data_IF_485964844543
#
_entry.id   IF_485964844543
#
_cell.length_a   1.000
_cell.length_b   1.000
_cell.length_c   1.000
_cell.angle_alpha   90.00
_cell.angle_beta   90.00
_cell.angle_gamma   90.00
#
_symmetry.space_group_name_H-M   'P 1'
#
loop_
_entity.id
_entity.type
_entity.pdbx_description
1 polymer ?
#
# COMPACT_ATOMS: atom_id res chain seq x y z
N UNK A 1 -40.20 3.57 -10.55
CA UNK A 1 -40.27 4.98 -10.95
C UNK A 1 -38.69 5.27 -11.43
N UNK A 2 -38.47 6.26 -12.62
CA UNK A 2 -36.83 6.16 -12.92
C UNK A 2 -36.51 7.11 -11.56
N UNK A 3 -35.04 6.78 -10.88
CA UNK A 3 -34.47 7.79 -10.01
C UNK A 3 -33.80 8.72 -10.68
N UNK A 4 -33.62 10.18 -9.87
CA UNK A 4 -32.92 10.83 -10.20
C UNK A 4 -31.46 10.49 -10.02
N UNK A 5 -30.62 11.64 -11.39
CA UNK A 5 -28.84 11.48 -11.89
C UNK A 5 -28.54 10.96 -10.51
N UNK A 6 -28.88 12.03 -9.23
CA UNK A 6 -27.83 12.17 -8.22
C UNK A 6 -27.76 10.79 -7.31
N UNK A 7 -29.36 10.01 -6.84
CA UNK A 7 -29.33 9.18 -6.60
C UNK A 7 -28.46 7.70 -6.97
N UNK A 8 -28.85 7.76 -8.53
CA UNK A 8 -27.78 6.79 -8.99
C UNK A 8 -26.35 6.84 -8.65
N UNK A 9 -25.86 8.66 -8.94
CA UNK A 9 -24.40 8.49 -8.50
C UNK A 9 -23.82 8.23 -7.37
N UNK A 10 -24.97 8.96 -6.18
CA UNK A 10 -24.37 8.52 -4.90
C UNK A 10 -24.22 7.00 -4.91
N UNK A 11 -25.56 5.95 -5.04
CA UNK A 11 -25.39 4.69 -5.12
C UNK A 11 -24.24 3.82 -5.82
N UNK A 12 -23.57 4.30 -7.07
CA UNK A 12 -22.98 3.50 -8.43
C UNK A 12 -21.53 3.98 -7.96
N UNK A 13 -21.84 4.94 -7.90
CA UNK A 13 -19.87 6.28 -7.53
C UNK A 13 -19.17 6.15 -5.96
N UNK A 14 -20.24 6.83 -5.27
CA UNK A 14 -20.02 7.24 -4.17
C UNK A 14 -20.21 5.60 -3.16
N UNK A 15 -20.72 5.02 -3.21
CA UNK A 15 -21.78 3.98 -1.81
C UNK A 15 -20.75 2.86 -2.94
N UNK A 16 -20.61 3.02 -4.08
CA UNK A 16 -19.87 2.23 -5.32
C UNK A 16 -20.53 0.59 -4.88
N UNK A 17 -21.91 0.04 -4.93
CA UNK A 17 -23.00 -0.40 -5.18
C UNK A 17 -22.94 -1.42 -6.52
N UNK A 18 -22.83 -2.23 -6.56
CA UNK A 18 -22.94 -3.36 -7.56
C UNK A 18 -24.54 -3.19 -8.58
N UNK A 19 -24.40 -3.12 -9.94
CA UNK A 19 -25.54 -3.17 -10.42
C UNK A 19 -26.88 -4.14 -9.93
N UNK A 20 -26.52 -5.31 -9.87
CA UNK A 20 -27.61 -6.26 -8.65
C UNK A 20 -27.71 -5.61 -7.57
N UNK A 21 -26.75 -4.66 -7.06
CA UNK A 21 -27.47 -4.69 -5.16
C UNK A 21 -28.49 -3.23 -5.70
N UNK A 22 -27.93 -1.94 -6.70
CA UNK A 22 -29.30 -1.16 -7.25
C UNK A 22 -30.23 -1.67 -7.21
N UNK A 23 -30.32 -2.61 -8.66
CA UNK A 23 -31.59 -3.55 -9.12
C UNK A 23 -32.18 -3.75 -7.59
N UNK A 24 -31.40 -4.37 -6.53
CA UNK A 24 -32.72 -5.17 -5.17
C UNK A 24 -33.16 -3.46 -5.05
N UNK A 25 -32.28 -2.24 -4.62
CA UNK A 25 -32.97 -1.14 -4.07
C UNK A 25 -33.90 -0.63 -4.88
N UNK A 26 -33.97 -0.49 -6.33
CA UNK A 26 -34.86 -0.24 -7.05
C UNK A 26 -36.14 -1.05 -7.21
N UNK A 27 -35.78 -2.25 -7.03
CA UNK A 27 -36.86 -3.48 -7.09
C UNK A 27 -36.96 -3.35 -8.64
N UNK A 28 -36.16 -3.79 -9.31
CA UNK A 28 -36.35 -3.61 -10.61
C UNK A 28 -34.73 -4.56 -11.19
N UNK A 29 -35.06 -4.55 -12.83
CA UNK A 29 -34.09 -5.33 -13.53
C UNK A 29 -32.54 -4.39 -13.30
N UNK A 30 -31.89 -5.74 -13.32
CA UNK A 30 -30.15 -5.18 -13.94
C UNK A 30 -29.98 -4.25 -15.11
N UNK A 31 -30.55 -4.90 -15.92
CA UNK A 31 -31.15 -3.88 -17.09
C UNK A 31 -31.57 -2.80 -17.68
N UNK A 32 -32.41 -2.69 -16.37
CA UNK A 32 -33.15 -1.11 -16.32
C UNK A 32 -32.01 -0.41 -15.48
N UNK A 33 -31.11 -0.45 -14.33
CA UNK A 33 -30.02 0.35 -14.23
C UNK A 33 -29.18 0.66 -14.84
N UNK A 34 -28.76 -0.52 -15.71
CA UNK A 34 -28.15 -0.18 -16.84
C UNK A 34 -28.38 1.00 -18.23
N UNK A 35 -29.63 0.87 -17.79
CA UNK A 35 -30.06 1.72 -19.51
C UNK A 35 -30.20 3.30 -18.08
N UNK A 36 -30.28 3.38 -17.06
CA UNK A 36 -30.13 4.45 -16.80
C UNK A 36 -28.74 4.95 -16.60
N UNK A 37 -27.81 4.25 -16.00
CA UNK A 37 -26.31 4.34 -15.97
C UNK A 37 -25.63 4.73 -17.20
N UNK A 38 -26.37 4.53 -18.33
CA UNK A 38 -25.64 5.11 -19.93
C UNK A 38 -27.33 6.28 -20.33
N UNK A 39 -28.16 6.09 -19.84
CA UNK A 39 -29.22 7.70 -19.91
C UNK A 39 -28.64 9.01 -19.44
N UNK A 40 -28.35 8.68 -17.97
CA UNK A 40 -27.63 9.46 -17.47
C UNK A 40 -26.49 9.97 -17.89
N UNK A 41 -25.60 9.21 -18.94
CA UNK A 41 -23.54 9.40 -18.87
C UNK A 41 -23.04 9.07 -17.60
N UNK A 42 -23.12 8.10 -16.50
CA UNK A 42 -22.40 7.84 -15.60
C UNK A 42 -21.61 7.35 -15.70
N UNK A 43 -20.43 7.19 -15.80
CA UNK A 43 -18.94 6.38 -16.13
C UNK A 43 -18.88 5.45 -15.54
N UNK A 44 -19.06 4.06 -16.43
CA UNK A 44 -19.22 2.98 -15.91
C UNK A 44 -17.67 2.63 -15.05
N UNK A 45 -17.53 1.90 -13.68
CA UNK A 45 -16.46 1.50 -13.10
C UNK A 45 -15.98 0.46 -14.15
N UNK A 46 -14.20 0.25 -13.75
CA UNK A 46 -13.84 -0.72 -14.80
C UNK A 46 -14.12 -2.30 -13.76
N UNK A 47 -13.89 -3.38 -14.69
CA UNK A 47 -13.57 -4.42 -14.15
C UNK A 47 -12.76 -4.55 -12.66
N UNK A 48 -11.74 -3.64 -12.62
CA UNK A 48 -10.60 -3.97 -11.96
C UNK A 48 -11.27 -2.97 -10.82
N UNK A 49 -11.76 -1.77 -11.05
CA UNK A 49 -12.62 -0.79 -9.92
C UNK A 49 -13.80 -1.86 -9.43
N UNK A 50 -14.37 -2.51 -9.94
CA UNK A 50 -15.86 -3.10 -8.85
C UNK A 50 -14.88 -4.41 -8.27
N UNK A 51 -13.52 -5.31 -9.08
CA UNK A 51 -13.20 -6.33 -8.36
C UNK A 51 -12.35 -5.54 -6.54
N UNK A 52 -11.48 -4.33 -7.09
CA UNK A 52 -11.05 -4.06 -5.90
C UNK A 52 -12.20 -2.84 -4.66
N UNK A 53 -13.17 -3.05 -5.40
CA UNK A 53 -14.26 -2.63 -4.35
C UNK A 53 -14.86 -3.86 -3.29
N UNK A 54 -14.78 -4.80 -4.21
CA UNK A 54 -15.47 -6.17 -3.78
C UNK A 54 -14.08 -6.81 -2.58
N UNK A 55 -12.63 -6.92 -3.20
CA UNK A 55 -12.35 -7.44 -1.94
C UNK A 55 -11.82 -6.15 -0.86
N UNK A 56 -12.28 -4.96 -0.68
CA UNK A 56 -11.94 -3.49 0.49
C UNK A 56 -13.45 -3.35 0.77
N UNK A 57 -14.22 -4.37 1.30
CA UNK A 57 -15.88 -3.87 1.29
C UNK A 57 -15.77 -2.50 2.23
N UNK A 58 -15.29 -2.04 2.89
CA UNK A 58 -14.56 -1.26 4.02
C UNK A 58 -13.76 0.02 3.40
N UNK A 59 -13.45 0.32 2.01
CA UNK A 59 -12.60 1.22 1.87
C UNK A 59 -11.45 1.17 1.45
N UNK A 60 -10.68 1.83 1.30
CA UNK A 60 -9.21 1.91 0.77
C UNK A 60 -8.03 1.20 2.25
N UNK A 61 -7.56 0.38 2.19
CA UNK A 61 -6.49 0.29 3.58
C UNK A 61 -5.68 1.06 3.72
N UNK A 62 -5.36 2.62 3.16
CA UNK A 62 -4.80 3.66 3.52
C UNK A 62 -6.05 4.79 3.21
N UNK A 63 -5.32 6.29 3.82
CA UNK A 63 -5.80 7.25 3.38
C UNK A 63 -4.72 8.63 3.34
N UNK A 64 -5.05 8.86 2.03
CA UNK A 64 -3.83 10.12 1.94
C UNK A 64 -4.12 11.25 3.09
N UNK A 65 -3.36 11.70 3.69
CA UNK A 65 -3.47 12.81 4.63
C UNK A 65 -2.90 14.13 3.96
N UNK A 66 -3.53 15.54 4.12
CA UNK A 66 -2.22 16.57 3.41
C UNK A 66 -1.81 16.92 5.09
N UNK A 67 -0.17 17.44 4.94
CA UNK A 67 0.39 17.51 6.07
C UNK A 67 -0.57 18.87 6.54
N UNK A 68 -0.58 18.39 7.94
CA UNK A 68 -1.27 19.88 8.34
C UNK A 68 -0.15 20.71 9.39
N UNK A 69 1.14 19.77 9.39
CA UNK A 69 2.13 20.45 10.67
C UNK A 69 3.60 20.54 9.87
N UNK A 70 4.50 21.33 10.48
CA UNK A 70 5.87 21.22 9.88
C UNK A 70 6.70 19.94 9.87
N UNK A 71 6.23 19.06 10.43
CA UNK A 71 6.82 17.90 11.21
C UNK A 71 6.13 16.57 10.30
N UNK A 72 4.98 16.65 10.37
CA UNK A 72 4.26 16.03 8.56
C UNK A 72 4.86 16.32 7.32
N UNK A 73 5.02 17.81 7.46
CA UNK A 73 5.76 18.41 6.07
C UNK A 73 7.23 17.55 5.70
N UNK A 74 8.03 17.61 7.01
CA UNK A 74 8.95 17.20 7.13
C UNK A 74 9.27 15.40 6.83
N UNK A 75 8.30 14.64 7.13
CA UNK A 75 8.40 13.38 7.43
C UNK A 75 7.47 12.98 5.86
N UNK A 76 6.54 13.83 5.30
CA UNK A 76 6.32 13.46 3.49
C UNK A 76 7.38 13.54 2.56
N UNK A 77 8.05 15.09 3.02
CA UNK A 77 9.33 14.98 1.96
C UNK A 77 10.21 14.06 2.10
N UNK A 78 10.53 14.00 3.48
CA UNK A 78 11.81 12.64 3.78
C UNK A 78 11.13 11.06 3.38
N UNK A 79 10.03 10.97 3.46
CA UNK A 79 9.47 9.57 2.87
C UNK A 79 9.51 9.55 1.43
N UNK A 80 9.26 10.48 0.95
CA UNK A 80 8.80 10.54 -0.70
C UNK A 80 10.33 10.76 -1.17
N UNK A 81 11.60 11.10 -0.69
CA UNK A 81 12.96 11.31 -0.85
C UNK A 81 13.22 9.85 -0.60
N UNK A 82 13.52 9.39 0.14
CA UNK A 82 13.70 7.60 0.13
C UNK A 82 13.08 6.49 -0.12
N UNK A 83 11.95 7.04 -0.73
CA UNK A 83 11.43 6.53 -1.45
C UNK A 83 11.60 6.55 -3.21
N UNK A 84 12.21 7.59 -3.43
CA UNK A 84 12.68 8.08 -4.74
C UNK A 84 13.71 7.67 -4.71
N UNK A 85 14.99 7.53 -3.93
CA UNK A 85 16.46 7.41 -3.65
C UNK A 85 16.12 5.90 -3.61
N UNK A 86 15.71 5.21 -3.04
CA UNK A 86 16.34 3.65 -2.08
C UNK A 86 14.59 3.02 -2.60
N UNK A 87 13.84 3.68 -3.08
CA UNK A 87 12.44 2.65 -2.97
C UNK A 87 12.42 1.78 -5.06
N UNK A 88 11.26 0.95 -4.82
CA UNK A 88 11.77 0.07 -6.21
C UNK A 88 9.95 0.85 -6.73
N UNK A 89 11.09 1.67 -8.21
CA UNK A 89 10.39 2.35 -9.01
C UNK A 89 9.44 1.37 -10.06
N UNK A 90 10.15 0.33 -10.32
CA UNK A 90 10.16 -0.52 -11.58
C UNK A 90 8.45 -1.02 -11.89
N UNK A 91 8.38 -1.55 -10.69
CA UNK A 91 6.74 -1.89 -10.24
C UNK A 91 5.71 -1.07 -10.18
N UNK A 92 4.79 -1.31 -10.71
CA UNK A 92 3.99 -0.16 -10.77
C UNK A 92 2.56 -0.43 -10.06
N UNK A 93 2.44 -2.07 -9.58
CA UNK A 93 1.59 -2.46 -8.26
C UNK A 93 2.31 -2.43 -7.09
N UNK A 94 3.42 -1.97 -6.77
CA UNK A 94 3.71 -2.51 -4.99
C UNK A 94 4.65 -1.29 -5.07
N UNK A 95 4.39 -0.68 -3.76
CA UNK A 95 5.84 0.21 -3.05
C UNK A 95 6.02 -0.30 -2.31
N UNK A 96 7.59 -0.05 -2.57
CA UNK A 96 8.89 -1.21 -1.96
C UNK A 96 10.05 -0.31 -1.62
N UNK A 97 10.98 -0.53 -0.03
CA UNK A 97 12.14 0.09 -0.13
C UNK A 97 12.99 -0.83 0.89
N UNK A 98 14.14 -1.22 0.39
CA UNK A 98 14.76 -2.41 0.71
C UNK A 98 16.04 -1.39 1.47
N UNK A 99 16.36 -1.56 2.77
CA UNK A 99 17.66 -1.01 3.71
C UNK A 99 18.43 -2.29 4.73
N UNK A 100 19.50 -2.05 5.05
CA UNK A 100 19.64 -2.46 5.67
C UNK A 100 19.91 -1.28 7.40
N UNK A 101 20.08 -0.35 7.37
CA UNK A 101 19.68 1.10 8.12
C UNK A 101 18.35 0.60 8.62
N UNK A 102 18.10 0.15 10.30
CA UNK A 102 16.61 0.36 10.56
C UNK A 102 15.86 1.62 11.31
N UNK A 103 17.06 2.81 10.77
CA UNK A 103 16.69 4.11 10.86
C UNK A 103 15.67 4.65 10.14
N UNK A 104 16.42 4.34 8.52
CA UNK A 104 15.89 4.43 7.50
C UNK A 104 14.24 3.56 7.25
N UNK A 105 14.30 2.35 7.48
CA UNK A 105 13.30 1.51 7.36
C UNK A 105 12.51 2.24 8.35
N UNK A 106 12.54 2.42 9.37
CA UNK A 106 11.59 3.27 10.95
C UNK A 106 11.10 4.71 10.18
N UNK A 107 11.88 5.10 9.06
CA UNK A 107 11.12 6.35 8.75
C UNK A 107 10.33 6.33 7.47
N UNK A 108 10.87 5.24 7.00
CA UNK A 108 9.68 4.68 5.34
C UNK A 108 8.61 3.96 6.14
N UNK A 109 8.56 3.30 7.06
CA UNK A 109 7.20 3.01 7.91
C UNK A 109 6.43 4.00 8.59
N UNK A 110 6.77 5.24 9.18
CA UNK A 110 6.43 6.36 9.34
C UNK A 110 5.57 7.25 8.59
N UNK A 111 6.43 7.17 7.44
CA UNK A 111 5.64 7.89 6.04
C UNK A 111 4.40 7.02 5.39
N UNK A 112 4.82 5.54 5.66
CA UNK A 112 3.54 4.94 5.28
C UNK A 112 2.39 4.61 5.86
N UNK A 113 2.80 4.72 6.83
CA UNK A 113 1.42 4.49 8.54
C UNK A 113 0.85 6.09 8.67
N UNK A 114 1.76 7.24 9.03
CA UNK A 114 1.12 8.03 9.81
C UNK A 114 0.63 9.41 8.65
N UNK A 115 1.46 9.09 7.00
CA UNK A 115 0.71 10.39 6.33
C UNK A 115 0.19 9.25 5.23
N UNK A 116 -0.03 8.29 4.76
CA UNK A 116 -1.00 7.19 4.28
C UNK A 116 -1.83 6.63 5.14
N UNK A 117 -1.66 6.77 6.05
CA UNK A 117 -2.45 5.93 7.06
C UNK A 117 -3.16 4.31 6.80
N UNK A 118 -2.09 3.79 6.35
CA UNK A 118 -1.90 2.42 6.26
C UNK A 118 -2.18 1.59 7.27
N UNK A 119 -2.96 0.69 6.59
CA UNK A 119 -3.43 -0.49 7.90
C UNK A 119 -2.02 -1.56 7.83
N UNK A 120 -1.51 -1.54 9.10
CA UNK A 120 -0.23 -1.96 9.48
C UNK A 120 -0.06 -3.53 9.09
N UNK A 121 -1.25 -4.09 9.55
CA UNK A 121 -1.48 -5.80 9.25
C UNK A 121 -1.74 -6.35 7.15
N UNK A 122 -1.47 -4.95 6.43
CA UNK A 122 -1.53 -5.39 5.60
C UNK A 122 -0.01 -5.18 4.36
N UNK A 123 0.68 -4.38 5.55
CA UNK A 123 2.26 -4.36 5.53
C UNK A 123 2.61 -5.72 5.35
N UNK A 124 3.24 -6.01 4.30
CA UNK A 124 4.31 -7.41 4.29
C UNK A 124 5.88 -7.03 4.22
N UNK A 125 6.60 -7.97 5.06
CA UNK A 125 8.02 -7.72 4.66
C UNK A 125 8.46 -8.81 3.94
N UNK A 126 9.42 -8.15 3.20
CA UNK A 126 10.85 -9.38 2.23
C UNK A 126 12.26 -9.27 3.50
N UNK A 127 12.76 -10.42 3.70
CA UNK A 127 14.35 -10.39 4.34
C UNK A 127 15.02 -11.26 3.71
N UNK A 128 16.26 -10.34 3.29
CA UNK A 128 17.31 -11.18 2.67
C UNK A 128 18.57 -11.14 4.31
N UNK A 129 19.21 -12.59 4.48
CA UNK A 129 20.53 -12.74 5.08
C UNK A 129 21.10 -13.19 4.24
N UNK A 130 22.29 -13.13 4.39
CA UNK A 130 23.34 -13.76 4.16
C UNK A 130 23.88 -14.92 4.80
N UNK A 131 24.49 -16.03 4.15
CA UNK A 131 25.12 -17.05 4.62
C UNK A 131 25.89 -17.34 5.58
N UNK A 132 26.52 -16.38 6.09
CA UNK A 132 27.44 -16.20 7.48
C UNK A 132 26.46 -15.66 8.93
N UNK A 133 25.24 -15.31 8.30
CA UNK A 133 24.34 -14.79 8.84
C UNK A 133 23.34 -15.81 9.95
N UNK A 134 22.94 -15.86 11.12
CA UNK A 134 21.48 -17.01 11.28
C UNK A 134 20.08 -16.03 11.05
N UNK A 135 19.35 -16.87 10.39
CA UNK A 135 18.14 -16.04 10.14
C UNK A 135 17.06 -15.59 10.99
N UNK A 136 17.10 -16.80 12.15
CA UNK A 136 16.23 -16.97 12.88
C UNK A 136 16.77 -15.30 13.73
N UNK A 137 17.96 -15.08 14.34
CA UNK A 137 18.82 -13.99 15.01
C UNK A 137 18.08 -12.84 13.96
N UNK A 138 18.24 -12.84 12.74
CA UNK A 138 18.59 -11.63 12.20
C UNK A 138 16.71 -11.38 11.94
N UNK A 139 15.97 -12.16 12.00
CA UNK A 139 14.63 -11.83 12.10
C UNK A 139 14.17 -10.75 13.24
N UNK A 140 14.68 -11.60 14.41
CA UNK A 140 14.11 -11.35 15.76
C UNK A 140 14.58 -10.12 15.97
N UNK A 141 15.73 -9.87 15.52
CA UNK A 141 16.19 -8.11 15.56
C UNK A 141 15.63 -7.43 15.29
N UNK A 142 15.14 -7.39 13.75
CA UNK A 142 13.83 -6.62 12.82
C UNK A 142 12.65 -6.44 13.99
N UNK A 143 12.18 -7.61 14.07
CA UNK A 143 10.81 -7.43 15.15
C UNK A 143 10.94 -6.98 16.23
N UNK A 144 12.71 -7.03 17.00
CA UNK A 144 12.65 -5.78 18.01
C UNK A 144 12.68 -4.67 17.91
N UNK A 145 13.67 -4.27 17.05
CA UNK A 145 13.55 -2.92 16.39
C UNK A 145 12.63 -2.51 16.17
N UNK A 146 11.26 -2.64 14.99
CA UNK A 146 10.31 -2.30 15.01
C UNK A 146 9.07 -2.36 15.65
N UNK A 147 8.81 -2.94 17.07
CA UNK A 147 8.26 -3.91 18.04
C UNK A 147 6.81 -2.37 17.54
N UNK A 148 7.20 -1.04 17.64
CA UNK A 148 6.11 -0.01 18.05
C UNK A 148 5.23 0.03 16.40
N UNK A 149 6.04 -0.54 15.64
CA UNK A 149 5.03 -0.75 14.64
C UNK A 149 3.97 -2.28 14.88
N UNK A 150 4.45 -3.29 16.13
CA UNK A 150 3.83 -4.33 16.05
C UNK A 150 3.88 -5.11 14.85
N UNK A 151 5.00 -5.03 14.21
CA UNK A 151 5.32 -6.38 13.08
C UNK A 151 4.77 -7.68 13.63
N UNK A 152 4.24 -8.87 13.00
CA UNK A 152 3.96 -9.78 13.21
C UNK A 152 5.05 -11.05 12.10
N UNK A 153 5.80 -12.12 12.81
CA UNK A 153 6.25 -13.07 12.38
C UNK A 153 5.72 -13.35 10.71
N UNK A 154 4.22 -13.69 10.48
CA UNK A 154 3.60 -14.02 9.96
C UNK A 154 2.99 -12.60 8.61
N UNK A 155 3.71 -11.72 8.62
CA UNK A 155 3.71 -10.47 8.16
C UNK A 155 4.91 -10.75 6.96
N UNK A 156 5.91 -11.68 7.30
CA UNK A 156 7.26 -11.70 6.13
C UNK A 156 6.98 -12.83 5.60
N UNK A 157 6.52 -12.43 4.01
CA UNK A 157 6.26 -13.51 3.30
C UNK A 157 7.60 -13.94 2.23
N UNK A 158 9.03 -13.37 2.82
CA UNK A 158 9.98 -13.86 2.06
C UNK A 158 11.33 -14.11 3.03
N UNK A 159 11.79 -14.76 3.63
CA UNK A 159 13.42 -15.00 4.08
C UNK A 159 14.27 -15.81 2.65
N UNK A 160 15.52 -14.52 2.11
CA UNK A 160 16.08 -15.46 1.42
C UNK A 160 17.46 -15.16 2.19
N UNK A 161 18.30 -16.58 1.78
CA UNK A 161 19.58 -16.80 2.24
C UNK A 161 20.30 -16.26 0.92
N UNK A 162 21.10 -15.03 1.08
CA UNK A 162 22.26 -15.18 0.10
C UNK A 162 23.74 -15.16 0.10
N UNK A 163 24.15 -16.35 -1.18
CA UNK A 163 25.55 -16.48 -0.52
C UNK A 163 26.46 -15.00 -0.26
N UNK A 164 27.41 -14.64 0.59
CA UNK A 164 28.37 -13.40 0.97
C UNK A 164 29.30 -13.74 -0.12
N UNK A 165 29.14 -12.13 -0.95
CA UNK A 165 30.34 -12.18 -2.01
C UNK A 165 31.30 -10.88 -1.56
N UNK A 166 32.51 -11.88 -1.18
CA UNK A 166 33.69 -11.40 -1.05
C UNK A 166 33.70 -10.50 0.67
N UNK A 167 35.09 -10.83 1.19
CA UNK A 167 35.57 -10.12 2.43
C UNK A 167 35.52 -8.67 2.19
N UNK A 168 34.17 -7.56 1.87
CA UNK A 168 34.64 -6.02 2.36
C UNK A 168 34.03 -5.65 3.35
N UNK A 169 34.40 -4.26 3.94
CA UNK A 169 33.89 -3.49 4.41
C UNK A 169 32.51 -3.42 4.96
N UNK A 170 31.68 -4.15 3.90
CA UNK A 170 30.16 -4.22 4.09
C UNK A 170 29.36 -5.05 5.16
N UNK A 171 30.39 -6.39 5.74
CA UNK A 171 29.95 -7.14 6.70
C UNK A 171 29.86 -6.20 8.00
N UNK A 172 30.13 -5.05 8.52
CA UNK A 172 29.71 -4.50 9.33
C UNK A 172 28.29 -3.86 9.01
N UNK A 173 27.96 -2.85 8.34
CA UNK A 173 26.54 -2.13 7.63
C UNK A 173 26.12 -3.47 7.67
N UNK A 174 25.94 -4.34 7.33
CA UNK A 174 25.17 -5.27 7.27
C UNK A 174 24.52 -6.58 7.83
N UNK A 175 24.98 -6.40 9.76
CA UNK A 175 25.05 -7.36 10.55
C UNK A 175 23.43 -8.05 10.90
N UNK A 176 22.26 -7.36 9.94
CA UNK A 176 21.35 -8.19 10.40
C UNK A 176 20.45 -7.86 8.91
N UNK A 177 21.11 -8.06 8.33
CA UNK A 177 20.72 -8.70 6.54
C UNK A 177 19.66 -7.53 5.74
N UNK A 178 19.31 -7.59 5.08
CA UNK A 178 18.49 -6.30 4.37
C UNK A 178 17.02 -6.42 4.58
N UNK A 179 16.41 -5.70 5.21
CA UNK A 179 14.96 -5.88 5.68
C UNK A 179 14.08 -4.73 4.14
N UNK A 180 13.06 -4.65 3.65
CA UNK A 180 12.32 -4.91 2.35
C UNK A 180 10.72 -4.14 3.23
N UNK A 181 10.54 -3.57 2.85
CA UNK A 181 8.98 -2.95 3.35
C UNK A 181 8.27 -3.20 1.90
N UNK A 182 6.93 -4.08 2.06
CA UNK A 182 6.06 -4.14 0.99
C UNK A 182 5.01 -3.76 0.99
N UNK A 183 4.46 -3.29 -0.05
CA UNK A 183 2.76 -2.69 0.28
C UNK A 183 2.09 -2.93 -1.15
N UNK A 184 1.54 -3.75 -1.70
CA UNK A 184 0.76 -3.93 -2.79
C UNK A 184 -0.82 -2.96 -3.02
N UNK A 185 -0.27 -1.68 -3.43
CA UNK A 185 -1.98 -1.54 -3.77
C UNK A 185 -1.34 -0.19 -4.91
N UNK A 186 -1.87 -0.82 -6.66
CA UNK A 186 -1.23 -0.30 -7.04
C UNK A 186 -2.47 1.24 -7.44
N UNK A 187 -3.49 1.85 -6.63
CA UNK A 187 -4.33 3.39 -6.32
C UNK A 187 -3.43 3.99 -5.27
N UNK A 188 -2.62 3.51 -4.27
CA UNK A 188 -1.55 4.58 -3.59
C UNK A 188 -0.64 4.10 -4.05
N UNK A 189 -0.08 3.51 -4.93
CA UNK A 189 1.60 3.53 -5.73
C UNK A 189 1.22 4.67 -6.77
N UNK A 190 0.50 4.87 -7.37
CA UNK A 190 -0.15 6.16 -8.58
C UNK A 190 0.10 6.95 -7.95
N UNK A 191 -0.75 7.59 -6.54
CA UNK A 191 -0.81 8.45 -6.12
C UNK A 191 0.58 9.02 -5.67
N UNK A 192 1.02 8.63 -4.97
CA UNK A 192 2.87 8.44 -4.40
C UNK A 192 3.91 8.75 -5.64
N UNK A 193 3.64 8.58 -6.58
CA UNK A 193 4.23 8.53 -8.05
C UNK A 193 4.25 10.25 -8.80
N UNK A 194 3.09 10.40 -8.74
CA UNK A 194 2.14 11.86 -8.94
C UNK A 194 2.88 13.01 -7.93
N UNK A 195 3.43 12.47 -6.62
CA UNK A 195 3.99 13.42 -5.92
C UNK A 195 5.31 13.67 -5.98
N UNK A 196 5.89 12.42 -6.80
CA UNK A 196 7.27 13.04 -6.87
C UNK A 196 7.46 13.74 -8.10
N UNK A 197 8.76 14.70 -8.08
CA UNK A 197 9.26 15.44 -9.29
C UNK A 197 9.38 14.87 -10.66
N UNK A 198 8.63 15.56 -11.57
CA UNK A 198 9.15 15.14 -12.97
C UNK A 198 10.30 14.88 -13.70
#
# INVERSE_FOLDING_TARGET
MEPFRDILNELYIEKKRSVPEIAKVFKCSENRINYWIRKFKIKKRSLSDAMYAKYNPHGDPFSVKEPKTLEEAKLLGLGLGLYWGEGNKKNRNSIRLGNTDPRMIRMFLRFMVDIFGINREKLRFGLQVFDDMQPRKTLNFWLNELKDFQIRKDQFFKITVTPSRSIGNYREKSKFGVMTVHFSNTKLKNIIDNMLPL
#
